data_IF_593644905169
#
_entry.id   IF_593644905169
#
_cell.length_a   1.000
_cell.length_b   1.000
_cell.length_c   1.000
_cell.angle_alpha   90.00
_cell.angle_beta   90.00
_cell.angle_gamma   90.00
#
_symmetry.space_group_name_H-M   'P 1'
#
loop_
_entity.id
_entity.type
_entity.pdbx_description
1 polymer ?
#
# COMPACT_ATOMS: atom_id res chain seq x y z
N UNK A 1 -6.67 -10.58 3.83
CA UNK A 1 -7.94 -10.47 2.88
C UNK A 1 -8.61 -9.42 3.13
N UNK A 2 -8.69 -8.42 1.93
CA UNK A 2 -9.50 -7.10 1.70
C UNK A 2 -10.98 -7.24 0.71
N UNK A 3 -11.67 -7.19 1.77
CA UNK A 3 -13.14 -7.42 0.73
C UNK A 3 -13.91 -5.52 0.31
N UNK A 4 -13.76 -5.34 -0.93
CA UNK A 4 -14.71 -3.66 -0.98
C UNK A 4 -15.94 -4.06 -1.56
N UNK A 5 -17.06 -4.37 -1.04
CA UNK A 5 -18.52 -3.82 -1.71
C UNK A 5 -19.10 -2.90 -1.93
N UNK A 6 -19.37 -2.44 -2.89
CA UNK A 6 -20.20 -1.43 -3.64
C UNK A 6 -19.84 -0.07 -3.12
N UNK A 7 -18.46 0.14 -2.61
CA UNK A 7 -18.05 1.20 -2.23
C UNK A 7 -18.02 2.64 -2.90
N UNK A 8 -18.66 3.77 -2.52
CA UNK A 8 -18.92 4.92 -3.21
C UNK A 8 -18.29 6.29 -2.50
N UNK A 9 -17.84 7.10 -2.76
CA UNK A 9 -17.06 8.45 -2.46
C UNK A 9 -17.39 9.50 -3.02
N UNK A 10 -17.98 10.59 -2.60
CA UNK A 10 -18.23 11.84 -2.91
C UNK A 10 -17.59 13.30 -2.29
N UNK A 11 -16.88 14.17 -3.10
CA UNK A 11 -16.69 15.27 -2.81
C UNK A 11 -17.39 16.48 -3.28
N UNK A 12 -18.12 16.79 -2.73
CA UNK A 12 -19.52 17.49 -3.49
C UNK A 12 -20.47 17.09 -4.28
N UNK A 13 -20.21 17.33 -5.58
CA UNK A 13 -20.85 16.78 -7.23
C UNK A 13 -20.04 15.73 -7.45
N UNK A 14 -18.48 15.60 -7.38
CA UNK A 14 -17.51 14.60 -7.71
C UNK A 14 -17.51 13.14 -6.77
N UNK A 15 -17.86 12.46 -7.77
CA UNK A 15 -17.59 11.13 -7.65
C UNK A 15 -16.32 10.80 -7.33
N UNK A 16 -15.43 10.17 -6.23
CA UNK A 16 -14.25 9.89 -6.24
C UNK A 16 -14.16 8.48 -6.36
N UNK A 17 -15.32 7.37 -6.00
CA UNK A 17 -15.58 6.24 -6.12
C UNK A 17 -17.05 5.80 -6.04
N UNK A 18 -17.18 5.18 -7.06
CA UNK A 18 -18.30 5.04 -7.87
C UNK A 18 -18.40 3.69 -7.84
N UNK A 19 -19.75 2.57 -6.90
CA UNK A 19 -19.94 1.79 -6.88
C UNK A 19 -18.51 0.67 -6.84
N UNK A 20 -17.78 1.16 -6.40
CA UNK A 20 -16.32 0.07 -6.53
C UNK A 20 -16.63 -1.12 -5.59
N UNK A 21 -16.30 -2.40 -6.03
CA UNK A 21 -16.52 -4.04 -5.93
C UNK A 21 -15.23 -4.79 -6.07
N UNK A 22 -14.52 -5.46 -5.70
CA UNK A 22 -13.96 -6.22 -5.77
C UNK A 22 -13.43 -7.02 -4.39
N UNK A 23 -12.52 -8.15 -4.38
CA UNK A 23 -11.36 -8.17 -3.52
C UNK A 23 -10.23 -8.86 -3.79
N UNK A 24 -9.20 -8.78 -2.58
CA UNK A 24 -7.65 -8.83 -2.57
C UNK A 24 -7.94 -10.21 -1.33
N UNK A 25 -7.28 -11.46 -1.82
CA UNK A 25 -7.22 -12.77 -1.48
C UNK A 25 -5.94 -12.76 -0.38
N UNK A 26 -6.00 -13.37 0.41
CA UNK A 26 -4.81 -13.86 0.99
C UNK A 26 -3.27 -14.31 0.56
N UNK A 27 -2.44 -13.80 0.96
CA UNK A 27 -1.51 -14.58 0.12
C UNK A 27 -0.99 -14.10 -1.44
N UNK A 28 -1.78 -13.11 -1.79
CA UNK A 28 -1.48 -12.22 -3.25
C UNK A 28 -0.67 -10.89 -2.91
N UNK A 29 -0.18 -10.34 -4.67
CA UNK A 29 -0.28 -9.05 -4.39
C UNK A 29 -1.15 -8.54 -5.62
N UNK A 30 -1.27 -7.55 -4.78
CA UNK A 30 -2.77 -7.01 -6.14
C UNK A 30 -2.58 -5.58 -6.41
N UNK A 31 -2.45 -5.37 -7.07
CA UNK A 31 -2.31 -3.78 -8.04
C UNK A 31 -3.53 -3.26 -8.06
N UNK A 32 -3.64 -1.76 -7.97
CA UNK A 32 -4.68 -0.77 -8.21
C UNK A 32 -4.04 -0.10 -8.86
N UNK A 33 -4.43 0.23 -10.23
CA UNK A 33 -4.08 1.24 -11.33
C UNK A 33 -5.02 1.70 -11.90
N UNK A 34 -4.61 3.27 -12.67
CA UNK A 34 -5.28 3.73 -12.92
C UNK A 34 -4.35 5.63 -13.02
N UNK A 35 -5.15 6.82 -13.80
CA UNK A 35 -4.26 7.59 -14.12
C UNK A 35 -4.19 8.77 -12.88
N UNK A 36 -3.59 9.25 -12.45
CA UNK A 36 -3.87 10.30 -11.46
C UNK A 36 -5.11 10.75 -11.61
N UNK A 37 -5.46 11.24 -10.22
CA UNK A 37 -7.21 11.05 -10.03
C UNK A 37 -8.24 10.50 -10.26
N UNK A 38 -7.70 9.43 -10.80
CA UNK A 38 -9.07 7.94 -10.78
C UNK A 38 -9.46 7.28 -9.76
N UNK A 39 -9.03 7.80 -8.66
CA UNK A 39 -9.32 7.71 -7.41
C UNK A 39 -8.32 6.41 -6.23
N UNK A 40 -7.37 6.54 -6.56
CA UNK A 40 -6.64 5.28 -6.03
C UNK A 40 -6.45 5.19 -4.73
N UNK A 41 -5.83 6.59 -4.60
CA UNK A 41 -5.78 7.26 -3.03
C UNK A 41 -6.86 7.10 -1.89
N UNK A 42 -7.93 7.87 -2.66
CA UNK A 42 -9.40 7.78 -2.14
C UNK A 42 -9.57 6.47 -1.52
N UNK A 43 -9.40 5.51 -2.36
CA UNK A 43 -9.69 4.46 -1.94
C UNK A 43 -8.40 3.30 -0.80
N UNK A 44 -7.36 3.49 -1.25
CA UNK A 44 -6.29 2.76 -0.20
C UNK A 44 -6.74 3.99 1.47
N UNK A 45 -6.96 5.33 1.16
CA UNK A 45 -7.37 5.85 2.56
C UNK A 45 -8.57 5.53 3.30
N UNK A 46 -9.71 5.05 2.25
CA UNK A 46 -11.17 4.35 2.77
C UNK A 46 -10.97 2.91 3.07
N UNK A 47 -9.99 2.32 2.78
CA UNK A 47 -9.56 0.51 3.13
C UNK A 47 -8.34 1.04 4.76
N UNK A 48 -7.71 1.68 4.68
CA UNK A 48 -7.36 2.13 6.08
C UNK A 48 -7.55 3.24 7.10
N UNK A 49 -9.12 3.19 6.79
CA UNK A 49 -10.18 3.96 7.88
C UNK A 49 -10.08 5.08 8.10
N UNK A 50 -8.79 5.91 7.15
CA UNK A 50 -8.39 7.31 7.69
C UNK A 50 -9.44 8.11 6.42
N UNK A 51 -10.31 7.70 5.57
CA UNK A 51 -10.96 8.37 4.70
C UNK A 51 -12.22 7.50 5.46
N UNK A 52 -13.47 8.57 5.38
CA UNK A 52 -14.96 7.50 5.55
C UNK A 52 -15.35 7.97 4.01
N UNK A 53 -16.10 6.58 4.01
CA UNK A 53 -16.80 6.38 2.37
C UNK A 53 -18.20 6.74 2.62
N UNK A 54 -19.20 6.78 1.45
CA UNK A 54 -20.81 7.21 1.80
C UNK A 54 -21.24 5.95 1.59
N UNK A 55 -21.13 5.14 1.01
CA UNK A 55 -22.46 3.98 0.64
C UNK A 55 -21.06 2.50 0.66
N UNK A 56 -21.23 1.58 1.09
CA UNK A 56 -20.96 -0.15 1.20
C UNK A 56 -20.24 -0.16 1.82
N UNK A 57 -19.09 -1.32 1.76
CA UNK A 57 -18.89 -1.97 3.05
C UNK A 57 -17.35 -2.40 2.49
N UNK A 58 -16.71 -2.24 3.75
CA UNK A 58 -15.17 -2.77 3.62
C UNK A 58 -14.91 -3.56 4.75
N UNK A 59 -14.29 -4.66 4.36
CA UNK A 59 -14.17 -5.88 5.19
C UNK A 59 -12.42 -6.04 5.26
N UNK A 60 -11.62 -5.87 6.52
CA UNK A 60 -10.09 -7.05 6.45
C UNK A 60 -10.05 -8.10 7.24
N UNK A 61 -10.14 -8.44 6.72
CA UNK A 61 -9.84 -9.90 7.34
C UNK A 61 -11.12 -10.55 7.83
N UNK A 62 -12.42 -10.26 7.26
CA UNK A 62 -13.75 -10.21 7.69
C UNK A 62 -14.21 -9.39 8.81
N UNK A 63 -13.53 -8.51 9.15
CA UNK A 63 -14.17 -7.46 9.94
C UNK A 63 -14.15 -5.97 9.36
N UNK A 64 -15.24 -5.78 9.95
CA UNK A 64 -15.98 -4.03 9.27
C UNK A 64 -14.98 -3.05 9.75
N UNK A 65 -13.80 -1.71 8.76
CA UNK A 65 -13.72 -1.22 8.66
C UNK A 65 -13.97 -0.08 9.73
N UNK A 66 -15.36 0.39 9.58
CA UNK A 66 -16.30 1.15 10.39
C UNK A 66 -16.41 0.91 11.37
N UNK A 67 -16.56 -0.66 11.80
CA UNK A 67 -17.34 -1.10 13.12
C UNK A 67 -16.22 -1.67 14.04
N UNK A 68 -14.83 -2.48 13.62
CA UNK A 68 -13.63 -2.99 14.16
C UNK A 68 -12.60 -1.95 13.49
N UNK A 69 -12.51 -0.71 13.99
CA UNK A 69 -11.57 -0.12 13.14
C UNK A 69 -10.02 -0.61 13.92
N UNK A 70 -10.24 -0.74 15.31
CA UNK A 70 -8.70 -1.17 16.10
C UNK A 70 -8.16 -2.31 15.76
N UNK A 71 -9.08 -3.24 15.39
CA UNK A 71 -8.89 -4.78 14.77
C UNK A 71 -8.04 -4.82 13.40
N UNK A 72 -8.68 -4.13 12.81
CA UNK A 72 -8.47 -4.33 11.51
C UNK A 72 -6.99 -3.75 11.28
N UNK A 73 -6.97 -1.91 12.04
CA UNK A 73 -5.85 -1.61 11.76
C UNK A 73 -4.50 -2.04 12.38
N UNK A 74 -4.82 -3.10 13.72
CA UNK A 74 -3.45 -3.89 14.56
C UNK A 74 -3.03 -4.93 13.19
N UNK A 75 -3.61 -5.44 12.29
CA UNK A 75 -3.18 -6.58 11.66
C UNK A 75 -2.61 -5.64 10.12
N UNK A 76 -2.73 -4.23 9.92
CA UNK A 76 -2.92 -3.93 8.56
C UNK A 76 -1.41 -3.05 9.11
N UNK A 77 -0.42 -2.15 7.64
CA UNK A 77 0.47 -1.06 7.66
C UNK A 77 -0.16 -0.43 6.49
N UNK A 78 0.53 1.12 6.79
CA UNK A 78 -0.16 1.78 5.31
C UNK A 78 0.90 2.54 5.42
N UNK A 79 1.92 2.80 4.02
CA UNK A 79 2.84 3.48 3.39
C UNK A 79 2.12 4.41 2.30
N UNK A 80 2.18 6.33 2.69
CA UNK A 80 1.48 6.92 1.73
C UNK A 80 2.54 7.17 0.73
N UNK A 81 2.40 7.28 -0.59
CA UNK A 81 3.19 8.28 -1.37
C UNK A 81 4.33 9.32 -1.12
N UNK A 82 3.69 10.23 -0.09
CA UNK A 82 4.14 11.19 0.51
C UNK A 82 3.92 10.83 2.01
N UNK A 83 4.92 10.29 2.78
CA UNK A 83 4.97 10.32 3.98
C UNK A 83 5.18 11.19 4.51
N UNK A 84 3.79 11.47 5.74
CA UNK A 84 3.92 12.56 6.50
C UNK A 84 4.46 11.84 8.03
N UNK A 85 5.88 12.66 8.12
CA UNK A 85 6.87 11.69 9.65
C UNK A 85 6.52 12.85 10.22
N UNK A 86 6.97 12.97 11.91
CA UNK A 86 7.12 13.06 12.83
C UNK A 86 8.87 14.05 12.12
N UNK A 87 8.60 15.54 11.49
CA UNK A 87 10.22 15.53 11.02
C UNK A 87 11.19 15.98 12.31
N UNK A 88 10.66 16.59 13.14
CA UNK A 88 11.50 17.07 14.59
C UNK A 88 12.08 15.93 15.34
N UNK A 89 11.33 14.79 14.74
CA UNK A 89 12.19 12.99 15.08
C UNK A 89 13.00 12.84 14.70
N UNK A 90 14.51 11.97 15.28
CA UNK A 90 15.09 10.95 15.31
C UNK A 90 14.42 9.85 13.88
N UNK A 91 14.57 9.28 13.13
CA UNK A 91 13.99 8.40 12.49
C UNK A 91 14.10 6.88 13.67
N UNK A 92 14.94 6.64 14.30
CA UNK A 92 15.45 5.59 15.16
C UNK A 92 13.61 5.84 16.38
N UNK A 93 13.51 7.23 16.63
CA UNK A 93 12.96 7.28 17.66
C UNK A 93 11.02 7.66 16.72
N UNK A 94 10.98 7.64 15.86
CA UNK A 94 9.81 7.13 15.02
C UNK A 94 9.36 5.95 14.97
N UNK A 95 10.23 5.46 14.24
CA UNK A 95 10.11 3.88 14.17
C UNK A 95 9.53 2.85 15.43
N UNK A 96 10.43 3.27 16.69
CA UNK A 96 10.11 3.38 17.64
C UNK A 96 8.91 3.29 18.28
N UNK A 97 8.04 4.64 18.53
CA UNK A 97 6.91 5.33 18.16
C UNK A 97 5.69 4.07 17.49
N UNK A 98 6.17 4.26 16.08
CA UNK A 98 5.34 3.39 15.76
C UNK A 98 4.63 1.71 15.93
N UNK A 99 6.03 1.04 16.41
CA UNK A 99 6.07 -0.12 17.28
C UNK A 99 5.59 -0.12 18.29
N UNK A 100 5.49 0.83 19.16
CA UNK A 100 4.69 0.93 20.32
C UNK A 100 3.03 0.95 20.22
N UNK A 101 3.43 1.54 19.03
CA UNK A 101 1.27 1.40 19.02
C UNK A 101 0.90 0.78 18.78
N UNK A 102 1.80 -0.43 18.57
CA UNK A 102 1.23 -1.65 17.51
C UNK A 102 1.81 -2.92 18.60
N UNK A 103 1.94 -2.76 19.65
CA UNK A 103 2.25 -3.17 20.89
C UNK A 103 3.75 -4.47 20.29
N UNK A 104 4.81 -3.78 19.61
CA UNK A 104 5.54 -4.73 19.30
C UNK A 104 6.53 -5.28 20.32
N UNK A 105 7.15 -6.38 20.47
CA UNK A 105 8.09 -6.80 21.74
C UNK A 105 9.44 -6.06 20.91
N UNK A 106 10.12 -5.92 22.06
CA UNK A 106 11.35 -5.08 21.66
C UNK A 106 12.38 -5.75 21.41
N UNK A 107 12.81 -7.43 21.34
CA UNK A 107 13.47 -8.47 20.44
C UNK A 107 13.09 -8.09 19.21
N UNK A 108 11.66 -8.57 18.49
CA UNK A 108 11.23 -8.03 17.88
C UNK A 108 11.24 -7.16 16.55
N UNK A 109 11.24 -5.69 17.66
CA UNK A 109 11.60 -4.74 16.90
C UNK A 109 13.32 -4.25 16.69
N UNK A 110 13.65 -4.48 17.60
CA UNK A 110 15.00 -4.30 17.20
C UNK A 110 16.07 -5.40 16.10
N UNK A 111 15.40 -6.44 16.00
CA UNK A 111 15.39 -7.60 14.71
C UNK A 111 15.52 -6.65 13.70
N UNK A 112 13.92 -6.44 13.34
CA UNK A 112 13.02 -6.26 12.38
C UNK A 112 14.08 -4.57 11.66
N UNK A 113 13.73 -3.22 12.95
CA UNK A 113 14.63 -2.27 12.45
C UNK A 113 15.98 -2.65 11.49
N UNK A 114 16.77 -3.16 12.59
CA UNK A 114 17.93 -3.78 12.17
C UNK A 114 18.21 -3.88 11.04
N UNK A 115 17.42 -5.36 10.33
CA UNK A 115 17.48 -6.20 9.05
C UNK A 115 16.71 -5.04 7.66
N UNK A 116 15.83 -4.48 8.39
CA UNK A 116 15.54 -3.32 6.91
C UNK A 116 16.14 -1.97 7.14
N UNK A 117 16.10 -1.63 7.94
CA UNK A 117 17.08 -0.81 7.88
C UNK A 117 18.73 -1.25 7.26
N UNK A 118 19.68 -2.30 7.38
CA UNK A 118 20.46 -2.39 6.21
C UNK A 118 19.72 -2.49 5.07
N UNK A 119 18.95 -3.50 4.91
CA UNK A 119 18.64 -3.43 3.53
C UNK A 119 18.46 -2.11 2.60
N UNK A 120 17.54 -1.18 3.38
CA UNK A 120 17.31 -0.34 2.51
C UNK A 120 18.75 0.80 2.65
N UNK A 121 19.26 0.46 3.35
CA UNK A 121 20.78 1.17 3.10
C UNK A 121 20.67 2.54 4.21
N UNK A 122 20.08 2.96 5.32
CA UNK A 122 19.65 4.01 6.19
C UNK A 122 20.32 3.25 7.55
N UNK A 123 20.97 2.45 8.36
CA UNK A 123 20.97 2.17 9.60
C UNK A 123 21.68 3.15 10.11
N UNK A 124 23.30 3.92 9.10
CA UNK A 124 23.72 4.89 9.59
C UNK A 124 23.07 6.22 10.17
N UNK A 125 21.79 6.49 9.37
CA UNK A 125 20.88 7.71 9.61
C UNK A 125 20.14 7.68 10.24
N UNK A 126 20.17 6.65 10.93
CA UNK A 126 18.74 6.29 11.97
C UNK A 126 18.77 7.07 13.21
N UNK A 127 20.06 7.33 13.49
CA UNK A 127 20.09 8.61 14.67
C UNK A 127 19.67 10.13 14.47
N UNK A 128 19.84 9.78 13.00
CA UNK A 128 19.71 11.84 12.62
C UNK A 128 18.29 12.20 12.44
N UNK A 129 18.00 13.34 12.60
CA UNK A 129 16.63 13.98 12.92
C UNK A 129 16.02 14.19 10.94
N UNK A 130 14.31 13.59 10.71
CA UNK A 130 14.25 12.96 9.83
C UNK A 130 13.95 14.26 9.08
N UNK A 131 13.74 15.60 9.74
CA UNK A 131 13.84 17.00 8.87
C UNK A 131 14.94 16.86 7.89
N UNK A 132 15.83 16.57 8.10
CA UNK A 132 17.04 16.57 7.18
C UNK A 132 17.28 15.69 6.18
N UNK A 133 16.48 14.70 5.89
CA UNK A 133 16.23 13.55 5.15
C UNK A 133 15.20 13.91 3.87
N UNK A 134 16.11 13.53 2.68
CA UNK A 134 15.46 13.53 1.46
C UNK A 134 13.51 12.95 1.61
N UNK A 135 13.00 12.68 0.24
CA UNK A 135 11.91 12.34 0.23
C UNK A 135 12.26 10.46 0.20
N UNK A 136 12.99 10.02 -0.74
CA UNK A 136 13.25 9.10 -0.72
C UNK A 136 13.63 7.94 0.65
N UNK A 137 14.51 8.86 1.46
CA UNK A 137 15.07 8.74 3.09
C UNK A 137 13.64 8.78 3.69
N UNK A 138 12.73 9.23 3.84
CA UNK A 138 11.79 9.31 4.57
C UNK A 138 10.58 8.39 4.16
N UNK A 139 10.29 7.87 2.98
CA UNK A 139 10.15 6.68 2.53
C UNK A 139 10.77 5.45 2.97
N UNK A 140 11.85 5.23 3.04
CA UNK A 140 12.38 4.06 3.43
C UNK A 140 12.21 4.12 4.75
N UNK A 141 12.45 5.21 5.76
CA UNK A 141 11.85 5.15 7.25
C UNK A 141 10.66 4.78 7.31
N UNK A 142 9.25 5.33 6.75
CA UNK A 142 8.04 4.89 6.50
C UNK A 142 7.86 3.53 6.06
N UNK A 143 8.79 2.58 5.19
CA UNK A 143 8.26 1.62 5.03
C UNK A 143 9.12 0.53 5.96
N UNK A 144 10.15 1.02 6.82
CA UNK A 144 11.12 -0.01 7.99
C UNK A 144 10.24 0.38 9.10
N UNK A 145 9.14 1.30 9.80
CA UNK A 145 8.12 1.38 10.45
C UNK A 145 6.85 0.39 10.46
N UNK A 146 6.87 0.93 8.69
CA UNK A 146 5.29 -0.28 8.65
C UNK A 146 5.55 -1.79 8.15
N UNK A 147 7.04 -2.00 8.29
CA UNK A 147 7.44 -3.70 8.17
C UNK A 147 8.20 -4.54 9.87
N UNK A 148 8.17 -3.27 10.35
CA UNK A 148 8.63 -3.69 11.61
C UNK A 148 7.91 -4.22 12.95
N UNK A 149 6.38 -3.69 12.35
CA UNK A 149 5.19 -4.62 12.91
C UNK A 149 4.82 -5.81 12.58
N UNK A 150 5.57 -6.49 11.21
CA UNK A 150 5.02 -7.64 10.76
C UNK A 150 3.66 -7.65 10.24
N UNK A 151 3.23 -6.41 10.27
CA UNK A 151 1.34 -6.29 8.81
C UNK A 151 1.21 -7.67 8.03
N UNK A 152 -0.07 -8.32 8.07
CA UNK A 152 -0.77 -9.36 7.65
C UNK A 152 -0.87 -8.78 6.21
N UNK A 153 -1.70 -7.64 6.25
CA UNK A 153 -2.04 -6.53 5.20
C UNK A 153 -1.12 -5.40 4.80
N UNK A 154 -0.13 -5.16 3.86
CA UNK A 154 0.40 -4.20 3.62
C UNK A 154 -0.16 -2.82 2.10
N UNK A 155 -0.51 -1.99 2.74
CA UNK A 155 -1.18 -1.49 2.20
C UNK A 155 -0.32 -0.34 1.88
N UNK A 156 -0.08 -0.02 0.09
CA UNK A 156 1.13 1.02 0.17
C UNK A 156 0.22 1.89 -1.29
N UNK A 157 0.41 3.10 -1.64
CA UNK A 157 0.21 4.17 -2.21
C UNK A 157 1.61 4.85 -3.12
N UNK A 158 1.77 4.38 -4.32
CA UNK A 158 2.50 4.53 -5.16
C UNK A 158 3.62 4.26 -4.82
N UNK A 159 4.27 2.79 -4.34
CA UNK A 159 5.35 2.74 -3.49
C UNK A 159 6.99 2.30 -4.07
N UNK A 160 6.75 3.24 -5.30
CA UNK A 160 8.17 2.98 -5.99
C UNK A 160 8.74 4.27 -6.79
N UNK A 161 7.84 5.17 -6.37
CA UNK A 161 8.19 7.18 -6.50
C UNK A 161 8.79 7.22 -5.53
N UNK A 162 10.64 8.15 -5.70
CA UNK A 162 10.97 8.62 -5.15
C UNK A 162 12.52 7.82 -4.65
N UNK A 163 11.85 6.00 -4.92
CA UNK A 163 13.14 5.42 -4.58
C UNK A 163 14.13 5.02 -5.58
N UNK A 164 15.38 4.77 -5.09
CA UNK A 164 16.48 4.59 -6.22
C UNK A 164 16.37 3.18 -6.64
N UNK A 165 17.05 2.77 -7.38
CA UNK A 165 16.65 1.45 -8.05
C UNK A 165 17.25 -0.45 -7.44
N UNK A 166 18.07 0.73 -6.41
CA UNK A 166 18.33 -0.47 -4.73
C UNK A 166 17.16 -0.36 -4.00
N UNK A 167 16.62 0.24 -3.80
CA UNK A 167 15.34 0.01 -2.71
C UNK A 167 14.27 -0.30 -3.51
N UNK A 168 14.14 -0.04 -4.72
CA UNK A 168 13.06 -0.61 -5.75
C UNK A 168 13.04 -2.54 -5.45
N UNK A 169 14.46 -2.96 -5.62
CA UNK A 169 14.90 -4.02 -5.81
C UNK A 169 14.28 -4.81 -4.74
N UNK A 170 14.87 -4.29 -3.50
CA UNK A 170 14.92 -4.79 -2.15
C UNK A 170 13.29 -4.62 -1.84
N UNK A 171 12.68 -3.84 -2.33
CA UNK A 171 10.94 -3.63 -2.03
C UNK A 171 9.87 -4.62 -2.74
N UNK A 172 10.95 -5.07 -3.95
CA UNK A 172 9.78 -6.17 -4.78
C UNK A 172 10.46 -7.47 -4.17
N UNK A 173 11.57 -7.54 -3.15
CA UNK A 173 11.55 -8.82 -2.29
C UNK A 173 11.05 -8.85 -1.36
N UNK A 174 10.78 -7.68 -0.71
CA UNK A 174 10.10 -7.52 0.69
C UNK A 174 8.55 -8.03 0.32
N UNK A 175 8.14 -7.57 -0.74
CA UNK A 175 7.35 -8.23 -0.98
C UNK A 175 6.75 -9.51 -1.63
N UNK A 176 7.22 -9.89 -2.20
CA UNK A 176 7.65 -11.61 -2.35
C UNK A 176 7.53 -11.96 -0.94
N UNK A 177 8.14 -11.59 -0.35
CA UNK A 177 8.81 -12.94 1.09
C UNK A 177 7.35 -12.78 2.14
N UNK A 178 6.77 -11.02 1.96
CA UNK A 178 5.29 -11.13 2.90
C UNK A 178 4.48 -11.98 1.71
N UNK A 179 4.36 -11.71 0.77
CA UNK A 179 3.16 -12.77 0.52
C UNK A 179 3.78 -14.20 0.25
N UNK A 180 4.92 -14.78 0.73
CA UNK A 180 5.26 -16.36 0.83
C UNK A 180 5.22 -16.47 2.21
N UNK A 181 4.58 -15.28 3.19
CA UNK A 181 4.69 -16.08 4.32
C UNK A 181 2.98 -15.68 4.67
N UNK A 182 2.61 -15.69 4.09
CA UNK A 182 1.42 -15.35 4.21
C UNK A 182 0.36 -14.22 3.88
N UNK A 183 1.16 -13.13 4.10
CA UNK A 183 0.64 -12.00 3.79
C UNK A 183 0.39 -11.02 2.72
N UNK A 184 -0.62 -10.33 2.87
CA UNK A 184 -1.37 -9.81 1.39
C UNK A 184 -1.01 -8.48 1.12
N UNK A 185 -0.37 -8.08 0.15
CA UNK A 185 -0.27 -6.95 -0.35
C UNK A 185 -1.16 -6.35 -1.14
N UNK A 186 -1.57 -4.81 -1.15
CA UNK A 186 -2.14 -3.76 -2.16
C UNK A 186 -2.11 -2.64 -2.58
N UNK A 187 -1.59 -2.37 -3.32
CA UNK A 187 -0.85 -0.91 -3.35
C UNK A 187 -1.32 -0.35 -4.65
N UNK A 188 -1.24 0.84 -5.02
CA UNK A 188 -1.20 1.72 -6.07
C UNK A 188 -0.46 2.00 -6.98
N UNK A 189 -0.60 1.76 -7.99
CA UNK A 189 0.51 2.42 -9.50
C UNK A 189 -0.25 2.98 -10.33
N UNK A 190 0.45 3.95 -10.96
CA UNK A 190 0.71 4.21 -12.48
C UNK A 190 1.67 4.10 -13.33
N UNK A 191 2.37 3.41 -12.90
CA UNK A 191 3.63 2.16 -13.60
C UNK A 191 3.33 0.82 -13.77
N UNK A 192 2.96 0.60 -14.96
CA UNK A 192 2.58 -0.58 -15.65
C UNK A 192 3.00 -1.56 -15.36
N UNK A 193 4.67 -1.49 -15.98
CA UNK A 193 5.34 -2.58 -16.23
C UNK A 193 5.91 -2.75 -14.86
N UNK A 194 5.84 -2.28 -13.66
CA UNK A 194 6.03 -2.89 -12.25
C UNK A 194 4.98 -3.59 -11.87
N UNK A 195 3.43 -3.36 -12.12
CA UNK A 195 2.39 -4.47 -11.72
C UNK A 195 2.32 -4.99 -12.41
N UNK A 196 2.91 -5.21 -13.95
CA UNK A 196 2.70 -6.53 -14.95
C UNK A 196 3.86 -7.56 -14.05
N UNK A 197 4.72 -7.03 -13.76
CA UNK A 197 6.02 -7.83 -13.35
C UNK A 197 5.80 -8.41 -12.11
N UNK A 198 4.79 -7.73 -10.91
CA UNK A 198 4.94 -8.26 -9.74
C UNK A 198 3.85 -9.19 -9.39
N UNK A 199 2.10 -8.21 -9.83
CA UNK A 199 0.86 -8.53 -9.49
C UNK A 199 0.54 -10.13 -9.79
N UNK A 200 -0.27 -10.86 -8.70
CA UNK A 200 -1.09 -12.21 -9.17
C UNK A 200 -2.15 -11.34 -9.72
N UNK A 201 -2.90 -10.60 -9.55
CA UNK A 201 -3.83 -9.79 -9.94
C UNK A 201 -4.04 -8.28 -9.20
N UNK A 202 -5.05 -7.59 -10.53
CA UNK A 202 -5.09 -6.08 -10.81
C UNK A 202 -6.57 -5.68 -11.15
N UNK A 203 -6.85 -4.31 -10.74
CA UNK A 203 -7.95 -3.63 -11.03
C UNK A 203 -7.36 -2.54 -11.38
N UNK A 204 -8.15 -2.01 -12.74
CA UNK A 204 -8.17 -1.08 -13.77
C UNK A 204 -9.40 -0.09 -13.50
N UNK A 205 -9.05 1.17 -12.35
CA UNK A 205 -10.05 2.22 -12.40
C UNK A 205 -9.25 3.28 -13.08
N UNK A 206 -11.13 4.01 -13.42
CA UNK A 206 -10.93 5.01 -14.70
C UNK A 206 -12.24 6.00 -14.21
N UNK A 207 -12.38 6.91 -13.65
CA UNK A 207 -13.17 8.04 -13.03
C UNK A 207 -13.90 7.36 -11.36
N UNK A 208 -12.89 6.96 -11.00
CA UNK A 208 -13.62 6.13 -10.01
C UNK A 208 -14.57 4.77 -9.95
N UNK A 209 -14.63 4.51 -11.48
CA UNK A 209 -15.01 3.19 -11.66
C UNK A 209 -14.20 2.00 -11.82
N UNK A 210 -14.30 0.76 -11.53
CA UNK A 210 -13.48 -0.70 -11.43
C UNK A 210 -14.07 -0.77 -13.40
N UNK A 211 -13.08 -0.60 -14.47
CA UNK A 211 -13.20 -1.32 -15.70
C UNK A 211 -12.71 -2.47 -15.78
N UNK A 212 -11.81 -3.00 -14.95
CA UNK A 212 -11.53 -4.64 -15.37
C UNK A 212 -10.70 -4.82 -13.85
N UNK A 213 -11.33 -5.80 -13.52
CA UNK A 213 -10.33 -6.66 -12.37
C UNK A 213 -10.37 -8.09 -13.02
N UNK A 214 -9.51 -8.71 -12.14
CA UNK A 214 -8.95 -10.45 -12.45
C UNK A 214 -7.60 -10.09 -12.29
N UNK A 215 -7.42 -11.86 -12.64
CA UNK A 215 -5.52 -12.26 -12.66
C UNK A 215 -4.86 -11.58 -13.38
N UNK A 216 -3.79 -11.10 -13.63
CA UNK A 216 -2.83 -10.62 -14.26
C UNK A 216 -2.32 -11.20 -15.62
N UNK A 217 -2.52 -12.49 -15.54
CA UNK A 217 -2.29 -13.08 -16.99
C UNK A 217 -3.36 -13.31 -18.21
N UNK A 218 -4.56 -13.12 -17.86
CA UNK A 218 -6.06 -13.06 -18.16
C UNK A 218 -6.09 -11.72 -18.35
N UNK A 219 -5.89 -10.90 -17.87
CA UNK A 219 -6.39 -9.38 -18.55
C UNK A 219 -5.10 -8.99 -19.18
N UNK A 220 -4.06 -9.70 -19.29
CA UNK A 220 -2.83 -9.08 -20.41
C UNK A 220 -3.29 -9.68 -21.46
N UNK A 221 -3.63 -11.17 -21.17
CA UNK A 221 -3.35 -11.97 -22.03
C UNK A 221 -2.06 -12.46 -23.37
N UNK A 222 -1.89 -12.03 -24.63
CA UNK A 222 -0.69 -11.97 -25.40
C UNK A 222 -0.50 -10.87 -25.74
N UNK A 223 -0.98 -9.38 -24.81
CA UNK A 223 -0.61 -8.10 -24.99
C UNK A 223 -0.08 -7.72 -23.47
N UNK A 224 1.34 -6.95 -23.65
CA UNK A 224 1.64 -5.78 -22.29
C UNK A 224 0.37 -5.05 -21.64
N UNK A 225 0.31 -4.88 -20.15
CA UNK A 225 -0.69 -4.50 -19.07
C UNK A 225 -0.81 -2.92 -19.89
N UNK A 226 0.25 -2.45 -20.16
CA UNK A 226 -0.13 -1.02 -21.03
C UNK A 226 -0.80 -0.97 -22.29
N UNK A 227 -0.85 -1.50 -23.30
CA UNK A 227 -1.22 -1.80 -24.33
C UNK A 227 -2.97 -2.15 -23.73
N UNK A 228 -3.20 -2.98 -22.76
CA UNK A 228 -4.19 -3.04 -22.30
C UNK A 228 -4.98 -2.06 -21.69
N UNK A 229 -3.98 -1.68 -21.31
CA UNK A 229 -4.59 -0.31 -20.14
C UNK A 229 -5.03 1.00 -21.68
N UNK A 230 -4.18 1.41 -22.44
CA UNK A 230 -4.62 2.25 -23.29
C UNK A 230 -5.84 1.69 -24.23
N UNK A 231 -5.99 0.38 -24.64
CA UNK A 231 -7.46 0.10 -25.01
C UNK A 231 -8.86 -0.05 -24.26
N UNK A 232 -8.40 0.57 -23.00
CA UNK A 232 -9.55 0.63 -22.33
C UNK A 232 -9.77 2.15 -21.98
N UNK A 233 -8.84 2.55 -21.65
CA UNK A 233 -8.78 4.44 -22.02
C UNK A 233 -9.20 5.19 -23.13
N UNK A 234 -9.44 4.44 -24.19
CA UNK A 234 -9.76 5.02 -25.16
C UNK A 234 -11.39 4.43 -25.49
N UNK A 235 -11.96 3.89 -24.83
CA UNK A 235 -13.24 3.63 -24.68
C UNK A 235 -13.69 4.91 -23.55
#
# INVERSE_FOLDING_TARGET
MIEIKNVSKLYGSKKALDNVSFTVNKGEIFAFIGHNGAGKTTLIKSICGILDFDEGEILIDGKSIKDEPIACKKIMAYVSDDPELYENMKAISFINFVCDMYDVPTEVRERNIKKYAEMFGIENELGSTIKTFSHGMKQKVALIAALSHEPKVLIMDEPFVGLDPKAIFDMKEVMKNTVKNGGTIFFSTHILDMAEKLCDRVAIVKKGQIIKVGDMKKIRGDKSLEKVFLELEAK
#
